data_IF_903523009009
#
_entry.id   IF_903523009009
#
_cell.length_a   1.000
_cell.length_b   1.000
_cell.length_c   1.000
_cell.angle_alpha   90.00
_cell.angle_beta   90.00
_cell.angle_gamma   90.00
#
_symmetry.space_group_name_H-M   'P 1'
#
loop_
_entity.id
_entity.type
_entity.pdbx_description
1 polymer ?
#
# COMPACT_ATOMS: atom_id res chain seq x y z
N UNK A 1 27.99 -7.43 -34.65
CA UNK A 1 27.65 -7.31 -33.25
C UNK A 1 26.96 -8.40 -32.64
N UNK A 2 27.97 -9.16 -31.73
CA UNK A 2 27.24 -10.46 -30.42
C UNK A 2 26.56 -9.93 -29.76
N UNK A 3 25.60 -11.06 -29.61
CA UNK A 3 24.48 -10.72 -28.70
C UNK A 3 25.02 -10.50 -27.21
N UNK A 4 26.16 -10.63 -26.93
CA UNK A 4 27.26 -11.21 -25.61
C UNK A 4 27.31 -9.63 -25.27
N UNK A 5 27.13 -8.61 -26.39
CA UNK A 5 27.99 -6.71 -25.95
C UNK A 5 26.16 -6.21 -25.67
N UNK A 6 25.14 -6.64 -25.35
CA UNK A 6 23.94 -6.11 -25.13
C UNK A 6 23.24 -6.21 -24.02
N UNK A 7 24.35 -7.07 -23.05
CA UNK A 7 23.80 -7.72 -21.64
C UNK A 7 23.38 -5.88 -20.84
N UNK A 8 22.71 -6.81 -19.72
CA UNK A 8 21.62 -5.53 -18.99
C UNK A 8 22.44 -4.71 -17.91
N UNK A 9 22.86 -3.37 -17.62
CA UNK A 9 23.71 -3.35 -17.33
C UNK A 9 23.15 -1.62 -15.92
N UNK A 10 23.19 -1.34 -15.14
CA UNK A 10 22.91 -0.31 -14.51
C UNK A 10 22.72 1.23 -15.32
N UNK A 11 23.11 1.15 -16.09
CA UNK A 11 23.17 2.13 -17.14
C UNK A 11 21.98 2.14 -18.67
N UNK A 12 21.49 1.11 -18.85
CA UNK A 12 20.71 0.42 -19.75
C UNK A 12 19.44 0.07 -19.56
N UNK A 13 19.39 -0.19 -18.45
CA UNK A 13 18.33 -1.27 -17.44
C UNK A 13 17.59 -0.91 -16.13
N UNK A 14 16.64 -0.35 -16.28
CA UNK A 14 15.83 -0.90 -14.55
C UNK A 14 14.82 -0.61 -15.00
N UNK A 15 14.26 -1.58 -13.65
CA UNK A 15 13.12 -2.75 -13.61
C UNK A 15 11.73 -1.51 -13.53
N UNK A 16 10.94 -2.23 -14.09
CA UNK A 16 9.74 -1.35 -14.10
C UNK A 16 9.05 -1.48 -13.06
N UNK A 17 8.56 -0.17 -12.27
CA UNK A 17 7.65 0.06 -10.69
C UNK A 17 6.73 1.08 -11.17
N UNK A 18 6.17 0.94 -10.30
CA UNK A 18 5.12 2.12 -10.27
C UNK A 18 5.45 3.46 -9.24
N UNK A 19 6.80 2.88 -7.87
CA UNK A 19 7.10 3.84 -7.49
C UNK A 19 7.91 4.88 -7.90
N UNK A 20 8.37 4.93 -9.54
CA UNK A 20 9.18 5.47 -9.99
C UNK A 20 7.94 7.57 -10.01
N UNK A 21 6.84 6.49 -10.58
CA UNK A 21 5.91 8.09 -10.55
C UNK A 21 6.21 9.08 -9.57
N UNK A 22 5.59 8.50 -8.43
CA UNK A 22 5.84 9.59 -7.05
C UNK A 22 7.47 10.22 -6.86
N UNK A 23 8.15 9.16 -7.41
CA UNK A 23 9.45 9.92 -6.88
C UNK A 23 9.97 10.94 -8.12
N UNK A 24 9.54 10.95 -8.90
CA UNK A 24 9.60 11.92 -9.78
C UNK A 24 8.61 13.28 -10.04
N UNK A 25 7.07 12.73 -9.44
CA UNK A 25 6.09 13.74 -9.11
C UNK A 25 6.79 14.62 -8.21
N UNK A 26 7.19 14.10 -6.71
CA UNK A 26 8.22 14.94 -6.22
C UNK A 26 9.45 15.90 -6.39
N UNK A 27 10.36 15.23 -7.04
CA UNK A 27 10.68 15.84 -7.48
C UNK A 27 11.29 17.29 -8.68
N UNK A 28 9.98 16.44 -8.99
CA UNK A 28 9.59 17.84 -10.28
C UNK A 28 8.98 18.57 -10.32
N UNK A 29 7.53 18.09 -9.02
CA UNK A 29 6.54 19.53 -8.60
C UNK A 29 6.60 19.01 -7.25
N UNK A 30 7.35 19.62 -6.66
CA UNK A 30 7.66 19.44 -5.18
C UNK A 30 6.36 20.45 -4.28
N UNK A 31 5.99 21.11 -4.90
CA UNK A 31 5.06 22.40 -4.37
C UNK A 31 3.21 21.64 -4.65
N UNK A 32 3.79 21.19 -5.56
CA UNK A 32 2.10 20.90 -5.93
C UNK A 32 1.27 20.21 -5.36
N UNK A 33 -0.18 20.12 -4.90
CA UNK A 33 -0.71 18.97 -4.31
C UNK A 33 -0.84 17.52 -5.35
N UNK A 34 -0.62 17.07 -4.40
CA UNK A 34 -0.73 15.34 -4.56
C UNK A 34 -1.96 14.78 -4.25
N UNK A 35 -2.51 15.16 -2.89
CA UNK A 35 -3.71 14.87 -2.41
C UNK A 35 -4.41 15.97 -1.97
N UNK A 36 -5.63 16.48 -2.25
CA UNK A 36 -6.55 16.98 -1.66
C UNK A 36 -8.07 15.84 -1.30
N UNK A 37 -7.95 16.24 -0.21
CA UNK A 37 -8.94 15.32 0.30
C UNK A 37 -9.67 15.98 2.21
N UNK A 38 -10.86 16.29 1.95
CA UNK A 38 -11.60 17.57 2.86
C UNK A 38 -10.60 18.61 3.06
N UNK A 39 -10.37 18.78 4.31
CA UNK A 39 -9.58 20.01 5.11
C UNK A 39 -7.78 19.70 4.70
N UNK A 40 -8.15 18.24 4.51
CA UNK A 40 -5.97 18.16 4.42
C UNK A 40 -5.52 18.16 2.94
N UNK A 41 -4.21 18.80 2.67
CA UNK A 41 -4.11 19.36 1.73
C UNK A 41 -2.69 18.77 1.70
N UNK A 42 -1.79 17.81 0.79
CA UNK A 42 -0.53 17.67 0.77
C UNK A 42 0.38 17.70 -0.40
N UNK A 43 1.41 18.21 -0.56
CA UNK A 43 1.65 18.21 -1.68
C UNK A 43 2.88 16.88 -2.30
N UNK A 44 3.13 16.95 -3.51
CA UNK A 44 3.88 15.75 -4.02
C UNK A 44 5.40 15.44 -3.05
N UNK A 45 5.99 16.35 -2.27
CA UNK A 45 7.14 16.63 -1.33
C UNK A 45 6.40 15.88 -0.33
N UNK A 46 5.51 16.19 0.55
CA UNK A 46 4.98 15.47 1.81
C UNK A 46 4.42 14.33 1.36
N UNK A 47 3.48 13.88 0.20
CA UNK A 47 3.19 12.72 0.49
C UNK A 47 4.10 11.62 0.12
N UNK A 48 5.43 12.26 -1.12
CA UNK A 48 6.63 10.66 -0.88
C UNK A 48 6.89 11.25 0.43
N UNK A 49 7.38 12.24 0.87
CA UNK A 49 7.82 11.79 2.88
C UNK A 49 7.40 10.78 3.36
N UNK A 50 6.01 11.08 3.74
CA UNK A 50 4.85 10.03 4.38
C UNK A 50 5.12 8.63 3.56
N UNK A 51 4.87 8.59 2.63
CA UNK A 51 4.76 7.25 1.93
C UNK A 51 6.83 6.19 2.31
N UNK A 52 7.56 7.64 2.33
CA UNK A 52 8.97 6.82 3.06
C UNK A 52 8.83 6.42 4.77
N UNK A 53 8.27 7.27 5.30
CA UNK A 53 8.03 7.27 6.79
C UNK A 53 6.79 5.89 6.96
N UNK A 54 6.33 5.74 6.08
CA UNK A 54 5.24 4.39 6.42
C UNK A 54 6.27 3.15 6.01
N UNK A 55 7.35 3.30 4.90
CA UNK A 55 7.85 2.22 4.66
C UNK A 55 9.21 1.95 5.56
N UNK A 56 9.46 2.67 6.00
CA UNK A 56 10.45 2.68 6.90
C UNK A 56 10.18 1.83 8.21
N UNK A 57 9.10 2.54 8.69
CA UNK A 57 8.06 1.90 10.18
C UNK A 57 7.99 0.23 9.70
N UNK A 58 6.91 -0.35 8.09
CA UNK A 58 6.98 -1.59 8.03
C UNK A 58 7.87 -1.98 7.97
N UNK A 59 9.38 -1.53 7.49
CA UNK A 59 10.24 -2.69 7.58
C UNK A 59 11.50 -2.72 8.22
N UNK A 60 11.18 -1.93 9.85
CA UNK A 60 11.40 -2.28 10.98
C UNK A 60 10.13 -3.36 11.74
N UNK A 61 9.51 -3.67 11.46
CA UNK A 61 8.33 -4.90 11.69
C UNK A 61 8.36 -5.75 11.26
N UNK A 62 8.07 -5.75 9.67
CA UNK A 62 8.00 -7.08 8.98
C UNK A 62 8.92 -6.87 7.79
N UNK A 63 8.93 -8.59 7.52
CA UNK A 63 10.15 -9.02 6.41
C UNK A 63 9.48 -8.78 4.93
N UNK A 64 10.22 -8.42 4.08
CA UNK A 64 10.27 -8.38 2.21
C UNK A 64 9.12 -9.35 2.04
N UNK A 65 8.46 -9.00 1.49
CA UNK A 65 7.14 -10.21 0.74
C UNK A 65 6.17 -10.29 2.02
N UNK A 66 6.27 -10.12 2.87
CA UNK A 66 5.30 -9.94 3.89
C UNK A 66 3.64 -9.26 3.45
N UNK A 67 2.82 -9.74 3.58
CA UNK A 67 1.16 -8.90 3.09
C UNK A 67 0.91 -8.20 4.08
N UNK A 68 0.87 -6.97 3.93
CA UNK A 68 0.04 -5.82 4.86
C UNK A 68 -1.15 -5.04 4.06
N UNK A 69 -2.56 -5.91 5.02
CA UNK A 69 -3.77 -5.55 5.22
C UNK A 69 -4.23 -3.89 5.26
N UNK A 70 -5.31 -3.46 4.32
CA UNK A 70 -6.04 -2.64 4.66
C UNK A 70 -7.70 -2.23 4.15
N UNK A 71 -7.99 -2.03 5.62
CA UNK A 71 -9.54 -1.98 5.56
C UNK A 71 -9.94 -0.43 5.92
N UNK A 72 -10.07 0.26 4.99
CA UNK A 72 -10.31 1.60 4.93
C UNK A 72 -10.90 2.07 3.36
N UNK A 73 -11.62 3.42 3.85
CA UNK A 73 -12.50 4.16 2.42
C UNK A 73 -11.32 4.70 1.74
N UNK A 74 -11.42 5.36 0.78
CA UNK A 74 -10.33 6.11 -0.12
C UNK A 74 -10.03 7.49 0.19
N UNK A 75 -9.32 7.24 1.62
CA UNK A 75 -8.17 8.08 2.55
C UNK A 75 -7.02 8.54 1.73
N UNK A 76 -6.25 9.64 2.62
CA UNK A 76 -4.79 9.50 2.26
C UNK A 76 -3.86 8.42 2.62
N UNK A 77 -3.88 7.86 3.60
CA UNK A 77 -3.59 6.69 4.38
C UNK A 77 -3.36 5.58 3.07
N UNK A 78 -4.65 5.70 2.82
CA UNK A 78 -5.11 4.55 1.98
C UNK A 78 -4.08 4.34 0.44
N UNK A 79 -3.87 5.57 0.06
CA UNK A 79 -3.24 5.96 -0.90
C UNK A 79 -1.40 6.02 -0.96
N UNK A 80 -1.49 6.74 -0.05
CA UNK A 80 -0.12 6.59 0.78
C UNK A 80 0.59 4.88 1.02
N UNK A 81 -0.43 3.72 1.22
CA UNK A 81 -0.10 2.89 1.36
C UNK A 81 0.09 1.97 -0.08
N UNK A 82 -0.53 2.28 -1.53
CA UNK A 82 -0.20 1.63 -2.68
C UNK A 82 1.28 2.17 -3.17
N UNK A 83 1.91 2.85 -2.88
CA UNK A 83 3.58 3.27 -2.57
C UNK A 83 4.20 2.85 -1.59
N UNK A 84 4.08 2.87 -0.11
CA UNK A 84 5.08 2.42 0.66
C UNK A 84 4.98 1.30 1.03
N UNK A 85 4.02 0.52 0.75
CA UNK A 85 4.23 -0.89 1.21
C UNK A 85 4.86 -1.45 -0.03
N UNK A 86 4.84 -1.44 -1.38
CA UNK A 86 5.88 -1.69 -2.16
C UNK A 86 7.47 -1.11 -1.77
N UNK A 87 7.51 0.15 -1.58
CA UNK A 87 8.73 1.01 -1.18
C UNK A 87 9.62 0.17 0.27
N UNK A 88 8.59 -0.50 0.87
CA UNK A 88 8.84 -1.66 1.91
C UNK A 88 9.56 -3.01 1.18
N UNK A 89 9.61 -3.34 0.31
CA UNK A 89 9.36 -4.40 -0.39
C UNK A 89 8.35 -5.62 0.21
N UNK A 90 6.90 -5.15 -0.09
CA UNK A 90 5.94 -5.80 1.09
C UNK A 90 4.90 -5.75 -0.20
N UNK A 91 3.90 -6.47 0.23
CA UNK A 91 2.84 -6.87 -0.57
C UNK A 91 1.46 -6.09 -0.17
N UNK A 92 0.93 -4.92 -0.91
CA UNK A 92 -0.29 -4.51 -0.56
C UNK A 92 -1.97 -5.46 -0.57
N UNK A 93 -2.71 -5.56 0.53
CA UNK A 93 -3.78 -6.06 0.28
C UNK A 93 -4.76 -4.82 0.61
N UNK A 94 -5.35 -4.34 -0.25
CA UNK A 94 -6.31 -3.38 -0.37
C UNK A 94 -7.81 -4.01 -0.33
N UNK A 95 -8.65 -4.57 0.91
CA UNK A 95 -9.38 -5.47 1.38
C UNK A 95 -10.73 -4.85 1.30
N UNK A 96 -11.53 -5.26 0.57
CA UNK A 96 -13.20 -4.31 -0.09
C UNK A 96 -13.58 -4.30 2.02
N UNK A 97 -14.25 -3.06 2.18
CA UNK A 97 -14.59 -2.63 2.92
C UNK A 97 -16.27 -3.16 3.96
N UNK A 98 -16.49 -3.52 2.20
CA UNK A 98 -18.20 -3.97 2.22
C UNK A 98 -18.44 -5.91 2.15
N UNK A 99 -17.18 -6.44 2.64
CA UNK A 99 -17.33 -7.16 2.99
C UNK A 99 -17.76 -7.92 4.33
N UNK A 100 -18.07 -9.03 4.51
CA UNK A 100 -18.31 -9.43 6.08
C UNK A 100 -17.02 -9.87 6.59
N UNK A 101 -17.57 -9.81 7.73
CA UNK A 101 -16.52 -10.20 8.83
C UNK A 101 -15.83 -11.55 8.59
N UNK A 102 -16.56 -12.95 8.03
CA UNK A 102 -15.94 -13.87 7.89
C UNK A 102 -14.95 -14.29 6.20
N UNK A 103 -15.38 -13.24 5.99
CA UNK A 103 -14.95 -13.24 4.43
C UNK A 103 -13.06 -12.58 4.22
N UNK A 104 -13.34 -11.34 4.88
CA UNK A 104 -12.30 -10.48 5.55
C UNK A 104 -11.22 -11.39 6.67
N UNK A 105 -12.00 -12.54 7.66
CA UNK A 105 -10.87 -13.48 8.14
C UNK A 105 -9.97 -14.40 7.42
N UNK A 106 -11.07 -15.13 5.63
CA UNK A 106 -10.83 -15.78 4.51
C UNK A 106 -9.71 -15.01 4.02
N UNK A 107 -9.34 -13.85 3.91
CA UNK A 107 -8.44 -13.36 3.11
C UNK A 107 -7.82 -12.86 4.22
N UNK A 108 -7.39 -13.00 4.89
CA UNK A 108 -6.66 -12.44 6.45
C UNK A 108 -5.50 -13.57 6.08
N UNK A 109 -5.97 -15.03 6.14
CA UNK A 109 -5.50 -16.62 6.28
C UNK A 109 -4.81 -16.14 5.15
N UNK A 110 -5.46 -16.63 3.97
CA UNK A 110 -5.53 -16.96 2.71
C UNK A 110 -4.03 -15.98 1.95
N UNK A 111 -4.31 -14.88 2.11
CA UNK A 111 -3.27 -13.97 1.80
C UNK A 111 -2.05 -13.79 3.09
N UNK A 112 -2.05 -14.80 4.16
CA UNK A 112 -1.24 -14.26 5.19
C UNK A 112 -0.63 -13.21 5.61
N UNK A 113 -1.84 -12.36 6.06
CA UNK A 113 -1.56 -10.81 6.27
C UNK A 113 -0.98 -10.80 7.76
N UNK A 114 -0.06 -10.11 7.35
CA UNK A 114 1.47 -9.77 9.23
C UNK A 114 0.97 -8.42 9.62
N UNK A 115 0.26 -7.58 9.04
CA UNK A 115 -0.33 -6.14 9.75
C UNK A 115 -1.57 -5.87 8.91
N UNK A 116 -2.34 -5.29 9.84
CA UNK A 116 -3.61 -5.01 9.17
C UNK A 116 -3.82 -3.33 9.57
N UNK A 117 -4.43 -2.38 8.68
CA UNK A 117 -5.19 -1.05 8.91
C UNK A 117 -6.16 -1.10 9.07
N UNK A 118 -6.66 0.05 9.94
CA UNK A 118 -8.10 -0.29 9.80
C UNK A 118 -8.57 1.04 10.37
N UNK A 119 -9.80 1.54 9.22
CA UNK A 119 -10.06 3.49 9.48
C UNK A 119 -10.92 2.47 10.88
N UNK A 120 -11.19 4.06 10.84
CA UNK A 120 -11.90 3.75 12.66
C UNK A 120 -13.14 3.59 12.52
N UNK A 121 -14.40 3.53 11.21
CA UNK A 121 -15.16 3.51 10.32
C UNK A 121 -15.32 2.11 10.29
N UNK A 122 -14.48 1.39 10.12
CA UNK A 122 -14.48 -0.29 10.08
C UNK A 122 -13.90 -1.23 10.80
N UNK A 123 -13.64 -0.02 12.08
CA UNK A 123 -12.17 -0.92 13.73
C UNK A 123 -13.19 -2.45 13.80
N UNK A 124 -14.94 -2.15 14.29
CA UNK A 124 -15.44 -3.39 14.61
C UNK A 124 -15.93 -4.70 13.59
N UNK A 125 -15.26 -4.25 12.53
CA UNK A 125 -15.55 -5.15 11.34
C UNK A 125 -14.27 -5.59 11.60
N UNK A 126 -13.34 -5.00 11.37
CA UNK A 126 -11.75 -5.43 11.10
C UNK A 126 -11.73 -6.24 13.03
N UNK A 127 -11.88 -5.85 14.32
CA UNK A 127 -11.84 -6.50 15.25
C UNK A 127 -12.46 -7.60 15.15
N UNK A 128 -13.69 -7.82 14.39
CA UNK A 128 -14.63 -9.02 14.15
C UNK A 128 -13.92 -10.19 13.13
N UNK A 129 -13.33 -9.75 12.10
CA UNK A 129 -12.68 -10.23 11.17
C UNK A 129 -11.13 -10.73 11.84
N UNK A 130 -10.34 -10.16 12.52
CA UNK A 130 -9.16 -10.82 13.20
C UNK A 130 -9.48 -11.73 14.12
N UNK A 131 -10.52 -11.41 14.95
CA UNK A 131 -11.60 -12.46 15.76
C UNK A 131 -11.36 -13.75 15.20
N UNK A 132 -11.70 -13.83 14.16
CA UNK A 132 -12.30 -15.08 13.54
C UNK A 132 -10.65 -15.90 12.64
N UNK A 133 -10.16 -15.14 11.92
CA UNK A 133 -9.00 -15.36 11.78
C UNK A 133 -7.76 -16.37 12.44
N UNK A 134 -6.80 -16.98 11.64
CA UNK A 134 -6.13 -17.59 12.60
C UNK A 134 -4.91 -16.64 12.29
N UNK A 135 -4.42 -16.46 11.43
CA UNK A 135 -3.05 -15.54 11.29
C UNK A 135 -2.95 -13.95 12.66
N UNK A 136 -4.13 -13.82 12.86
CA UNK A 136 -4.19 -12.86 14.19
C UNK A 136 -3.51 -11.51 13.72
N UNK A 137 -3.27 -10.56 13.14
CA UNK A 137 -2.39 -9.18 12.73
C UNK A 137 -2.88 -8.55 13.41
N UNK A 138 -1.85 -7.74 14.09
CA UNK A 138 -1.97 -6.59 15.03
C UNK A 138 -2.24 -5.67 13.62
N UNK A 139 -3.75 -5.17 14.90
CA UNK A 139 -4.39 -3.95 14.02
C UNK A 139 -3.68 -2.37 14.42
N UNK A 140 -3.67 -1.57 13.15
CA UNK A 140 -3.00 -0.21 13.16
C UNK A 140 -4.48 0.58 13.28
N UNK A 141 -4.71 1.74 13.63
CA UNK A 141 -6.13 1.96 13.71
C UNK A 141 -5.76 3.97 12.80
N UNK A 142 -6.59 3.99 11.56
CA UNK A 142 -6.43 5.00 10.74
C UNK A 142 -7.54 5.83 11.37
N UNK A 143 -6.89 6.82 11.60
CA UNK A 143 -8.21 7.97 12.28
C UNK A 143 -8.85 9.04 11.38
N UNK A 144 -10.21 8.73 11.04
CA UNK A 144 -10.38 9.64 10.31
C UNK A 144 -11.10 10.96 11.54
N UNK A 145 -10.73 12.48 11.09
CA UNK A 145 -10.91 13.36 12.37
C UNK A 145 -12.67 13.59 12.27
N UNK A 146 -13.26 13.49 11.18
CA UNK A 146 -14.93 13.53 11.32
C UNK A 146 -15.51 12.17 11.93
N UNK A 147 -14.69 11.27 11.72
CA UNK A 147 -15.49 10.42 12.39
C UNK A 147 -15.48 10.20 14.21
N UNK A 148 -16.12 10.27 14.78
CA UNK A 148 -16.55 10.82 16.29
C UNK A 148 -15.01 9.90 17.65
N UNK A 149 -15.15 11.19 18.22
CA UNK A 149 -14.53 10.88 19.33
C UNK A 149 -14.42 9.13 19.99
N UNK A 150 -13.80 8.16 19.25
CA UNK A 150 -13.92 7.19 19.43
C UNK A 150 -12.88 6.41 20.44
N UNK A 151 -13.38 6.52 21.88
CA UNK A 151 -12.21 5.92 23.11
C UNK A 151 -12.79 4.34 22.64
N UNK A 152 -11.40 4.31 22.31
CA UNK A 152 -11.64 2.82 22.17
C UNK A 152 -10.71 2.18 23.55
N UNK A 153 -11.13 1.13 24.43
CA UNK A 153 -10.40 0.22 25.57
C UNK A 153 -9.09 -0.59 24.69
N UNK A 154 -9.09 -0.92 23.72
CA UNK A 154 -8.40 -1.82 22.76
C UNK A 154 -7.28 -1.03 22.77
N UNK A 155 -6.07 -1.87 22.89
CA UNK A 155 -4.74 -2.09 22.72
C UNK A 155 -4.44 -1.33 21.41
N UNK A 156 -4.03 -0.26 20.60
CA UNK A 156 -3.87 0.05 19.42
C UNK A 156 -2.75 1.20 19.30
N UNK A 157 -1.94 1.02 18.24
CA UNK A 157 -1.21 2.08 17.35
C UNK A 157 -2.03 2.45 16.80
N UNK A 158 -1.82 3.92 16.54
CA UNK A 158 -2.42 4.70 15.35
C UNK A 158 -1.58 5.22 14.68
N UNK A 159 -1.97 5.05 12.86
CA UNK A 159 -1.00 5.73 12.31
C UNK A 159 0.19 6.84 11.95
N UNK A 160 -0.60 7.57 12.78
CA UNK A 160 0.90 8.83 12.39
C UNK A 160 1.52 8.30 13.57
N UNK A 161 1.24 7.81 14.61
CA UNK A 161 2.31 7.11 15.62
C UNK A 161 3.00 5.87 14.78
N UNK A 162 2.58 4.98 14.18
CA UNK A 162 3.02 4.24 13.64
C UNK A 162 4.17 4.54 12.59
N UNK A 163 3.76 5.69 11.95
CA UNK A 163 4.85 6.50 10.76
C UNK A 163 6.04 6.78 11.57
N UNK A 164 6.13 7.19 13.01
CA UNK A 164 7.27 7.12 13.68
C UNK A 164 7.69 8.67 13.52
N UNK A 165 9.15 8.79 13.50
CA UNK A 165 9.86 9.57 13.50
C UNK A 165 10.51 9.22 12.11
N UNK A 166 10.55 9.67 10.81
CA UNK A 166 11.32 9.56 9.81
C UNK A 166 12.43 9.09 9.85
N UNK A 167 12.88 8.26 9.19
CA UNK A 167 14.52 7.82 8.94
C UNK A 167 15.36 8.51 7.66
N UNK A 168 15.74 9.60 7.94
CA UNK A 168 15.75 11.03 6.42
C UNK A 168 17.06 9.63 5.94
N UNK A 169 17.76 8.65 6.07
CA UNK A 169 18.39 7.60 5.72
C UNK A 169 18.22 6.32 4.96
N UNK A 170 16.74 6.76 5.61
CA UNK A 170 16.05 5.20 4.54
C UNK A 170 15.84 5.10 3.05
N UNK A 171 16.51 4.42 2.48
CA UNK A 171 16.92 3.53 1.05
C UNK A 171 15.59 3.07 1.31
N UNK A 172 14.64 3.00 0.52
CA UNK A 172 13.42 2.32 0.20
C UNK A 172 13.64 1.62 -1.18
N UNK A 173 13.41 0.04 -0.62
CA UNK A 173 13.58 -1.06 -1.48
C UNK A 173 13.37 -0.68 -3.14
N UNK A 174 14.21 -0.94 -3.86
CA UNK A 174 14.00 -1.19 -5.42
C UNK A 174 13.80 -2.62 -6.04
N UNK A 175 12.96 -2.99 -6.81
CA UNK A 175 12.90 -4.23 -7.10
C UNK A 175 13.93 -4.52 -8.00
N UNK A 176 14.77 -5.30 -7.83
CA UNK A 176 15.44 -6.55 -8.86
C UNK A 176 14.59 -7.02 -9.66
N UNK A 177 13.61 -7.87 -9.76
CA UNK A 177 12.72 -8.03 -10.67
C UNK A 177 10.97 -7.80 -10.69
N UNK A 178 10.69 -7.13 -12.03
CA UNK A 178 9.68 -6.27 -12.24
C UNK A 178 8.74 -7.41 -11.84
N UNK A 179 9.24 -8.54 -12.12
CA UNK A 179 8.06 -9.41 -11.75
C UNK A 179 7.61 -9.78 -10.07
N UNK A 180 8.38 -9.43 -9.70
CA UNK A 180 8.00 -8.87 -7.79
C UNK A 180 6.90 -8.77 -7.77
N UNK A 181 5.75 -9.29 -6.68
CA UNK A 181 4.56 -8.85 -6.18
C UNK A 181 4.49 -7.70 -5.32
N UNK A 182 3.61 -6.84 -5.85
CA UNK A 182 3.33 -5.64 -5.22
C UNK A 182 1.74 -5.29 -4.84
N UNK A 183 1.25 -5.80 -4.87
CA UNK A 183 -0.66 -6.19 -4.67
C UNK A 183 -0.98 -7.62 -4.60
N UNK A 184 -2.14 -7.99 -3.91
CA UNK A 184 -2.92 -9.22 -3.92
C UNK A 184 -4.61 -8.38 -3.74
N UNK A 185 -5.21 -8.17 -4.88
CA UNK A 185 -6.69 -7.81 -4.71
C UNK A 185 -7.81 -8.96 -4.87
N UNK A 186 -8.48 -9.18 -4.15
CA UNK A 186 -9.61 -10.24 -4.04
C UNK A 186 -10.86 -9.73 -4.50
N UNK A 187 -11.15 -10.70 -5.72
CA UNK A 187 -12.85 -11.25 -6.50
C UNK A 187 -13.29 -11.90 -6.22
N UNK A 188 -15.11 -11.88 -6.20
CA UNK A 188 -15.52 -12.52 -5.84
C UNK A 188 -15.62 -14.04 -6.95
N UNK A 189 -15.26 -15.14 -5.97
CA UNK A 189 -15.26 -16.11 -7.22
C UNK A 189 -16.50 -16.22 -7.63
N UNK A 190 -16.51 -16.81 -8.67
CA UNK A 190 -17.70 -17.80 -9.11
C UNK A 190 -17.84 -18.95 -8.74
N UNK A 191 -17.05 -19.83 -7.82
CA UNK A 191 -17.25 -20.77 -7.41
C UNK A 191 -17.25 -21.05 -5.68
N UNK A 192 -17.48 -19.81 -5.33
CA UNK A 192 -17.92 -19.70 -3.42
C UNK A 192 -16.82 -18.92 -3.14
N UNK A 193 -15.38 -19.36 -2.45
CA UNK A 193 -14.45 -18.53 -2.07
C UNK A 193 -14.21 -17.35 -2.94
N UNK A 194 -13.84 -16.59 -2.13
CA UNK A 194 -12.90 -15.21 -3.34
C UNK A 194 -11.77 -15.54 -3.82
N UNK A 195 -10.85 -15.06 -4.62
CA UNK A 195 -9.94 -15.15 -5.36
C UNK A 195 -8.99 -14.07 -5.50
N UNK A 196 -7.23 -14.32 -5.11
CA UNK A 196 -6.96 -13.77 -4.95
C UNK A 196 -5.95 -13.39 -6.50
N UNK A 197 -5.78 -11.60 -6.71
CA UNK A 197 -5.42 -11.63 -8.14
C UNK A 197 -4.03 -10.65 -7.51
N UNK A 198 -2.79 -11.83 -7.92
CA UNK A 198 -1.84 -10.51 -8.04
C UNK A 198 -1.31 -9.92 -9.02
N UNK A 199 -1.06 -8.76 -8.05
CA UNK A 199 -0.65 -8.06 -9.18
C UNK A 199 1.14 -7.80 -9.15
N UNK A 200 2.13 -7.28 -10.03
CA UNK A 200 3.60 -7.64 -9.90
C UNK A 200 4.22 -5.86 -10.50
N UNK A 201 5.13 -5.85 -10.25
CA UNK A 201 5.68 -4.26 -10.29
C UNK A 201 5.45 -3.69 -11.81
N UNK A 202 5.67 -4.84 -13.19
CA UNK A 202 5.47 -4.10 -14.74
C UNK A 202 4.20 -4.09 -15.02
N UNK A 203 3.36 -5.19 -13.80
CA UNK A 203 1.88 -4.79 -14.79
C UNK A 203 1.21 -3.41 -13.69
N UNK A 204 1.39 -3.42 -12.63
CA UNK A 204 0.89 -2.03 -12.46
C UNK A 204 1.57 -0.87 -12.91
N UNK A 205 2.58 -0.71 -13.78
CA UNK A 205 3.29 0.18 -13.81
C UNK A 205 2.98 -0.25 -16.00
N UNK A 206 2.45 -0.58 -16.45
CA UNK A 206 2.10 -0.54 -17.91
C UNK A 206 0.85 -0.44 -17.87
N UNK A 207 0.01 -0.59 -17.03
CA UNK A 207 -1.66 -0.21 -16.30
C UNK A 207 -1.81 0.97 -16.29
N UNK A 208 -0.66 1.32 -15.09
CA UNK A 208 -0.89 3.17 -15.14
C UNK A 208 -0.74 3.76 -16.56
N UNK A 209 1.14 3.74 -16.91
CA UNK A 209 1.05 4.14 -18.30
C UNK A 209 -0.46 4.03 -19.60
N UNK A 210 -0.95 3.06 -19.62
CA UNK A 210 -1.95 2.52 -20.51
C UNK A 210 -3.05 3.37 -20.69
N UNK A 211 -3.48 3.79 -18.90
CA UNK A 211 -4.65 4.49 -18.72
C UNK A 211 -4.51 6.05 -18.65
N UNK A 212 -3.23 6.29 -18.85
CA UNK A 212 -2.81 7.90 -18.72
C UNK A 212 -2.81 8.21 -20.41
N UNK A 213 -2.67 7.49 -21.72
CA UNK A 213 -2.62 7.21 -22.70
C UNK A 213 -3.90 7.35 -22.88
N UNK A 214 -4.66 5.98 -23.27
CA UNK A 214 -6.30 5.78 -23.15
C UNK A 214 -7.24 7.19 -22.76
N UNK A 215 -7.00 7.91 -21.10
CA UNK A 215 -8.06 8.44 -21.13
C UNK A 215 -7.46 9.85 -20.97
N UNK A 216 -6.16 9.99 -21.53
CA UNK A 216 -5.48 11.52 -22.36
C UNK A 216 -5.39 12.85 -20.69
N UNK A 217 -4.99 11.57 -20.13
CA UNK A 217 -4.59 12.24 -19.34
C UNK A 217 -3.30 13.52 -18.81
N UNK A 218 -4.02 14.58 -18.85
CA UNK A 218 -2.98 15.99 -18.79
C UNK A 218 -2.40 16.43 -17.91
N UNK A 219 -1.32 16.66 -17.61
CA UNK A 219 -0.62 17.64 -16.46
C UNK A 219 -1.61 18.95 -15.81
#
# INVERSE_FOLDING_TARGET
MQQNELKKNHANYSPLTPIVFIEKAAKIFPDRYSIIHENKYFTWEQTFMRCKQLASSLSQKLAKGNVVGFIASNTPELYEAHFAVPMAGMILNAINYRLDSKTIAYIIDHSNIKMLFVDTEFLQLGKEAVSLSKEKPAIIIIKDEQTFTFETSYPHMDYEEFLGSYDVDFNHYKPLDEWESISINYTSGTTGSPKGVVYHHRGAYLNAMGNSLEWDMKM
#
